data_IF_620797523354
#
_entry.id   IF_620797523354
#
_cell.length_a   1.000
_cell.length_b   1.000
_cell.length_c   1.000
_cell.angle_alpha   90.00
_cell.angle_beta   90.00
_cell.angle_gamma   90.00
#
_symmetry.space_group_name_H-M   'P 1'
#
loop_
_entity.id
_entity.type
_entity.pdbx_description
1 polymer ?
#
# COMPACT_ATOMS: atom_id res chain seq x y z
N UNK A 1 -54.96 1.08 -18.45
CA UNK A 1 -54.66 2.31 -17.75
C UNK A 1 -54.16 0.81 -16.68
N UNK A 2 -52.65 0.98 -17.49
CA UNK A 2 -51.40 0.46 -16.88
C UNK A 2 -50.55 1.40 -16.20
N UNK A 3 -50.53 0.80 -15.31
CA UNK A 3 -49.42 1.20 -13.24
C UNK A 3 -48.19 0.52 -13.19
N UNK A 4 -47.01 1.13 -13.84
CA UNK A 4 -46.05 0.45 -14.10
C UNK A 4 -45.35 0.96 -12.41
N UNK A 5 -45.10 -0.76 -12.02
CA UNK A 5 -44.76 -0.87 -10.87
C UNK A 5 -43.27 -0.90 -10.60
N UNK A 6 -41.84 0.25 -10.87
CA UNK A 6 -41.28 0.79 -10.86
C UNK A 6 -40.35 0.65 -9.72
N UNK A 7 -40.34 -0.63 -9.61
CA UNK A 7 -39.00 -0.92 -8.14
C UNK A 7 -37.93 -0.08 -8.02
N UNK A 8 -37.69 1.02 -7.32
CA UNK A 8 -36.67 1.42 -7.20
C UNK A 8 -35.17 0.68 -6.37
N UNK A 9 -34.47 0.21 -7.05
CA UNK A 9 -33.43 -0.09 -6.41
C UNK A 9 -32.67 0.36 -6.28
N UNK A 10 -33.03 1.09 -4.66
CA UNK A 10 -31.97 2.00 -4.36
C UNK A 10 -30.15 1.30 -4.08
N UNK A 11 -29.45 1.90 -4.93
CA UNK A 11 -28.07 1.47 -4.69
C UNK A 11 -27.49 2.04 -3.63
N UNK A 12 -27.13 1.19 -2.72
CA UNK A 12 -26.29 1.39 -1.79
C UNK A 12 -25.28 2.00 -2.18
N UNK A 13 -24.96 3.25 -1.93
CA UNK A 13 -24.36 3.81 -1.77
C UNK A 13 -22.88 3.13 -1.20
N UNK A 14 -21.72 2.33 -1.70
CA UNK A 14 -20.92 1.94 -0.97
C UNK A 14 -20.02 3.20 0.20
N UNK A 15 -20.40 3.64 1.00
CA UNK A 15 -19.65 4.53 2.08
C UNK A 15 -18.45 3.86 2.14
N UNK A 16 -17.46 4.48 1.24
CA UNK A 16 -16.21 4.22 1.26
C UNK A 16 -15.93 4.47 2.97
N UNK A 17 -15.39 3.27 3.15
CA UNK A 17 -14.71 3.35 4.52
C UNK A 17 -13.29 4.38 4.56
N UNK A 18 -13.51 5.88 4.78
CA UNK A 18 -12.65 6.48 5.14
C UNK A 18 -11.49 5.72 6.20
N UNK A 19 -10.33 5.72 6.31
CA UNK A 19 -9.58 5.27 7.14
C UNK A 19 -9.45 3.62 7.40
N UNK A 20 -9.79 2.83 6.04
CA UNK A 20 -8.68 1.64 6.13
C UNK A 20 -7.02 1.86 5.70
N UNK A 21 -6.70 2.27 6.58
CA UNK A 21 -5.14 1.96 6.41
C UNK A 21 -4.31 0.43 5.86
N UNK A 22 -4.46 0.23 4.72
CA UNK A 22 -3.46 -0.66 4.57
C UNK A 22 -2.34 -1.34 4.79
N UNK A 23 -2.61 -1.67 6.27
CA UNK A 23 -1.38 -2.51 6.54
C UNK A 23 -1.22 -3.64 5.88
N UNK A 24 -0.72 -3.00 4.48
CA UNK A 24 -0.30 -4.49 3.96
C UNK A 24 0.51 -4.79 4.80
N UNK A 25 0.32 -6.80 5.05
CA UNK A 25 0.94 -7.38 5.85
C UNK A 25 2.26 -7.41 5.49
N UNK A 26 3.22 -7.09 6.57
CA UNK A 26 4.73 -6.99 6.00
C UNK A 26 5.42 -8.13 5.47
N UNK A 27 4.72 -9.48 5.94
CA UNK A 27 4.62 -10.39 4.65
C UNK A 27 4.65 -10.24 3.45
N UNK A 28 3.58 -9.30 2.74
CA UNK A 28 3.04 -9.51 1.12
C UNK A 28 3.73 -8.27 0.98
N UNK A 29 4.71 -7.32 1.77
CA UNK A 29 5.76 -6.38 1.29
C UNK A 29 7.24 -6.80 0.59
N UNK A 30 7.16 -7.96 1.92
CA UNK A 30 8.46 -8.47 1.40
C UNK A 30 8.21 -9.32 0.00
N UNK A 31 6.99 -9.97 0.14
CA UNK A 31 6.55 -10.95 -1.19
C UNK A 31 6.85 -9.95 -2.60
N UNK A 32 6.42 -9.06 -2.08
CA UNK A 32 6.35 -7.98 -3.58
C UNK A 32 7.97 -7.05 -3.95
N UNK A 33 8.36 -7.00 -3.07
CA UNK A 33 10.45 -6.93 -3.24
C UNK A 33 11.00 -8.41 -3.86
N UNK A 34 10.86 -8.97 -3.24
CA UNK A 34 11.60 -10.35 -3.49
C UNK A 34 11.31 -11.09 -4.96
N UNK A 35 9.99 -10.35 -5.36
CA UNK A 35 9.61 -10.53 -7.02
C UNK A 35 10.21 -9.80 -7.87
N UNK A 36 10.06 -8.35 -7.19
CA UNK A 36 10.29 -7.17 -8.16
C UNK A 36 12.17 -7.73 -8.45
N UNK A 37 12.92 -7.56 -7.34
CA UNK A 37 14.42 -8.17 -7.29
C UNK A 37 14.43 -9.23 -8.61
N UNK A 38 13.66 -10.35 -8.24
CA UNK A 38 13.84 -11.51 -9.54
C UNK A 38 13.15 -11.51 -10.78
N UNK A 39 12.39 -10.58 -11.33
CA UNK A 39 11.97 -10.12 -12.30
C UNK A 39 13.37 -8.93 -13.01
N UNK A 40 13.62 -8.35 -11.74
CA UNK A 40 14.83 -7.18 -12.58
C UNK A 40 16.02 -8.34 -12.69
N UNK A 41 16.65 -9.30 -11.96
CA UNK A 41 17.53 -10.57 -12.52
C UNK A 41 17.86 -10.68 -13.44
N UNK A 42 16.46 -11.49 -13.68
CA UNK A 42 15.64 -11.68 -14.98
C UNK A 42 15.85 -11.57 -16.29
N UNK A 43 15.72 -10.28 -16.30
CA UNK A 43 15.69 -9.17 -17.39
C UNK A 43 17.11 -9.31 -17.64
N UNK A 44 17.63 -8.84 -16.72
CA UNK A 44 19.50 -8.69 -16.91
C UNK A 44 20.17 -9.94 -17.97
N UNK A 45 19.65 -11.11 -16.88
CA UNK A 45 19.64 -12.26 -17.71
C UNK A 45 19.57 -13.20 -19.18
N UNK A 46 18.30 -12.20 -19.50
CA UNK A 46 17.62 -12.29 -21.08
C UNK A 46 18.19 -10.91 -21.56
N UNK A 47 19.34 -10.44 -21.38
CA UNK A 47 19.49 -9.14 -22.01
C UNK A 47 19.17 -8.27 -22.19
N UNK A 48 17.79 -8.43 -21.58
CA UNK A 48 17.18 -6.83 -21.92
C UNK A 48 17.64 -5.37 -21.62
N UNK A 49 18.14 -5.97 -20.23
CA UNK A 49 19.01 -4.58 -19.28
C UNK A 49 20.80 -5.05 -19.50
N UNK A 50 21.50 -4.40 -19.29
CA UNK A 50 22.94 -3.96 -19.03
C UNK A 50 23.05 -4.11 -17.26
N UNK A 51 23.97 -4.06 -17.00
CA UNK A 51 24.80 -4.15 -15.10
C UNK A 51 24.23 -2.98 -14.64
N UNK A 52 24.58 -2.05 -15.40
CA UNK A 52 24.36 -0.94 -14.36
C UNK A 52 22.71 -0.24 -14.38
N UNK A 53 22.16 -0.68 -15.43
CA UNK A 53 20.69 -0.82 -15.34
C UNK A 53 19.56 -1.66 -14.03
N UNK A 54 20.47 -2.62 -14.42
CA UNK A 54 19.69 -3.75 -13.34
C UNK A 54 20.92 -3.72 -11.67
N UNK A 55 21.61 -2.85 -11.67
CA UNK A 55 22.21 -2.40 -10.64
C UNK A 55 21.61 -1.08 -9.95
N UNK A 56 20.92 -0.32 -10.80
CA UNK A 56 20.12 0.69 -10.43
C UNK A 56 18.91 0.72 -10.11
N UNK A 57 18.30 -0.70 -10.74
CA UNK A 57 16.85 -0.69 -10.67
C UNK A 57 16.28 -1.68 -9.03
N UNK A 58 17.78 -2.22 -8.88
CA UNK A 58 17.66 -2.91 -7.75
C UNK A 58 17.44 -2.31 -6.27
N UNK A 59 18.72 -0.90 -6.66
CA UNK A 59 19.04 0.17 -5.68
C UNK A 59 17.77 0.83 -5.40
N UNK A 60 16.88 0.82 -6.18
CA UNK A 60 15.62 1.77 -6.31
C UNK A 60 14.42 1.23 -5.65
N UNK A 61 14.61 -0.01 -5.98
CA UNK A 61 13.58 -0.92 -5.28
C UNK A 61 13.76 -1.34 -3.49
N UNK A 62 15.22 -1.29 -3.60
CA UNK A 62 15.66 -1.59 -2.37
C UNK A 62 15.10 -0.19 -1.49
N UNK A 63 15.78 1.02 -2.13
CA UNK A 63 15.29 2.00 -0.87
C UNK A 63 13.64 2.15 -1.21
N UNK A 64 12.90 2.10 -1.95
CA UNK A 64 11.65 2.04 -1.97
C UNK A 64 11.13 1.26 -0.71
N UNK A 65 11.95 -0.27 -0.45
CA UNK A 65 11.25 -1.19 0.46
C UNK A 65 11.40 -0.23 1.74
N UNK A 66 12.79 0.02 1.87
CA UNK A 66 12.98 0.02 2.84
C UNK A 66 12.10 1.67 3.79
N UNK A 67 12.23 2.63 2.89
CA UNK A 67 11.36 3.38 3.23
C UNK A 67 10.16 3.78 3.55
N UNK A 68 9.46 2.43 3.09
CA UNK A 68 8.06 2.14 3.34
C UNK A 68 7.92 1.55 4.95
N UNK A 69 9.06 0.27 5.09
CA UNK A 69 9.18 -0.61 6.14
C UNK A 69 9.33 0.56 7.41
N UNK A 70 10.02 1.95 7.01
CA UNK A 70 10.16 3.25 8.63
C UNK A 70 9.41 3.53 8.18
N UNK A 71 8.58 4.13 7.02
CA UNK A 71 7.20 4.74 7.68
C UNK A 71 6.09 3.87 8.14
N UNK A 72 5.62 2.41 7.78
CA UNK A 72 4.94 1.73 8.91
C UNK A 72 5.37 1.57 10.44
N UNK A 73 6.91 1.58 10.64
CA UNK A 73 7.25 1.39 12.25
C UNK A 73 6.85 2.95 12.97
N UNK A 74 7.28 3.56 12.03
CA UNK A 74 6.54 5.08 12.52
C UNK A 74 4.86 5.58 12.61
N UNK A 75 4.45 5.28 11.93
CA UNK A 75 2.74 5.17 12.04
C UNK A 75 3.08 3.99 13.39
N UNK A 76 3.01 2.67 13.51
CA UNK A 76 3.29 1.88 14.10
C UNK A 76 3.30 2.65 16.12
N UNK A 77 4.73 3.67 15.75
CA UNK A 77 5.06 4.37 16.93
C UNK A 77 3.93 6.08 17.41
N UNK A 78 3.41 6.28 16.36
CA UNK A 78 2.82 7.42 16.55
C UNK A 78 1.19 6.94 16.85
N UNK A 79 0.57 5.76 16.77
CA UNK A 79 -0.70 5.04 17.31
C UNK A 79 -0.20 4.83 19.25
N UNK A 80 1.23 4.45 19.38
CA UNK A 80 1.35 4.18 21.00
C UNK A 80 1.54 5.02 21.28
N UNK A 81 2.59 6.05 20.99
CA UNK A 81 2.72 7.21 21.60
C UNK A 81 1.85 8.48 21.92
N UNK A 82 0.62 8.59 21.25
CA UNK A 82 -0.37 9.98 21.03
C UNK A 82 -1.33 8.90 21.23
N UNK A 83 -1.73 9.19 22.42
CA UNK A 83 -3.28 8.65 22.70
C UNK A 83 -3.96 10.22 22.15
N UNK A 84 -4.77 9.93 21.06
CA UNK A 84 -5.35 10.76 20.50
C UNK A 84 -7.05 11.41 21.64
N UNK A 85 -6.99 10.84 22.78
CA UNK A 85 -7.51 11.55 23.91
C UNK A 85 -7.08 12.52 25.05
N UNK A 86 -6.10 13.02 24.90
CA UNK A 86 -5.44 14.48 25.35
C UNK A 86 -5.54 15.68 24.58
N UNK A 87 -5.29 15.44 23.20
CA UNK A 87 -5.51 16.47 22.48
C UNK A 87 -7.35 17.10 22.10
N UNK A 88 -8.62 16.27 22.45
CA UNK A 88 -9.64 16.41 22.21
C UNK A 88 -10.29 17.38 23.77
N UNK A 89 -9.69 17.30 24.68
CA UNK A 89 -9.51 18.24 25.47
C UNK A 89 -9.26 19.12 26.25
N UNK A 90 -9.04 20.26 25.19
CA UNK A 90 -8.53 21.38 25.33
C UNK A 90 -9.84 22.58 25.15
N UNK A 91 -9.77 23.16 26.58
CA UNK A 91 -10.62 24.25 26.28
C UNK A 91 -11.06 25.24 24.79
#
# INVERSE_FOLDING_TARGET
>A
MSALNRKYKVSTAQKRPSGMWFSSTGHDQKKMFNNTVKYIVKLRRDGVIDHNRCEGLVRQATASFVEREVSDRLDEVFVDIIPYGRFLNLP
#
